data_IF_025410315735
#
_entry.id   IF_025410315735
#
_cell.length_a   1.000
_cell.length_b   1.000
_cell.length_c   1.000
_cell.angle_alpha   90.00
_cell.angle_beta   90.00
_cell.angle_gamma   90.00
#
_symmetry.space_group_name_H-M   'P 1'
#
loop_
_entity.id
_entity.type
_entity.pdbx_description
1 polymer ?
#
# COMPACT_ATOMS: atom_id res chain seq x y z
N UNK A 1 7.94 12.79 -3.42
CA UNK A 1 7.04 14.04 -2.58
C UNK A 1 6.13 13.96 -3.34
N UNK A 2 4.38 13.78 -2.91
CA UNK A 2 3.73 14.31 -3.04
C UNK A 2 3.63 15.55 -2.80
N UNK A 3 4.13 16.45 -4.14
CA UNK A 3 3.64 17.55 -4.53
C UNK A 3 2.00 18.21 -4.11
N UNK A 4 2.12 19.60 -2.98
CA UNK A 4 0.88 19.97 -2.94
C UNK A 4 0.59 20.52 -3.78
N UNK A 5 -0.54 19.62 -5.17
CA UNK A 5 -1.44 20.27 -5.57
C UNK A 5 -2.77 20.82 -4.86
N UNK A 6 -3.64 21.54 -5.39
CA UNK A 6 -4.51 21.95 -4.66
C UNK A 6 -6.24 20.98 -5.21
N UNK A 7 -5.81 19.71 -4.55
CA UNK A 7 -6.26 18.79 -4.50
C UNK A 7 -7.58 19.08 -4.28
N UNK A 8 -8.56 19.30 -5.23
CA UNK A 8 -10.07 19.18 -4.79
C UNK A 8 -10.45 18.31 -4.00
N UNK A 9 -11.63 18.73 -3.62
CA UNK A 9 -12.33 17.06 -2.56
C UNK A 9 -12.70 15.77 -3.43
N UNK A 10 -13.01 15.51 -4.72
CA UNK A 10 -13.58 14.91 -5.53
C UNK A 10 -12.22 14.22 -5.75
N UNK A 11 -11.00 14.96 -6.29
CA UNK A 11 -9.39 13.89 -6.74
C UNK A 11 -9.62 12.89 -5.00
N UNK A 12 -9.78 13.27 -4.39
CA UNK A 12 -9.52 12.41 -3.06
C UNK A 12 -11.10 11.18 -2.98
N UNK A 13 -11.88 11.63 -3.00
CA UNK A 13 -12.80 10.49 -3.16
C UNK A 13 -13.17 9.41 -4.31
N UNK A 14 -12.45 10.21 -5.22
CA UNK A 14 -12.18 9.36 -6.74
C UNK A 14 -11.32 8.90 -6.67
N UNK A 15 -10.28 8.99 -5.31
CA UNK A 15 -8.69 7.74 -5.25
C UNK A 15 -9.34 6.83 -3.83
N UNK A 16 -10.51 7.30 -2.84
CA UNK A 16 -11.23 6.58 -1.96
C UNK A 16 -11.74 5.45 -2.75
N UNK A 17 -12.46 5.81 -3.63
CA UNK A 17 -13.69 5.19 -4.04
C UNK A 17 -13.08 3.79 -5.23
N UNK A 18 -11.98 4.32 -5.69
CA UNK A 18 -11.07 3.03 -6.44
C UNK A 18 -10.57 2.29 -5.30
N UNK A 19 -9.69 2.44 -4.71
CA UNK A 19 -8.67 1.87 -3.36
C UNK A 19 -9.69 1.31 -2.58
N UNK A 20 -10.44 1.63 -2.00
CA UNK A 20 -11.59 1.11 -1.32
C UNK A 20 -12.29 -0.55 -2.29
N UNK A 21 -11.66 -0.55 -3.67
CA UNK A 21 -12.73 -1.68 -4.35
C UNK A 21 -11.51 -3.07 -4.62
N UNK A 22 -9.98 -2.44 -4.10
CA UNK A 22 -9.13 -3.42 -4.10
C UNK A 22 -9.07 -4.43 -3.22
N UNK A 23 -9.10 -5.40 -3.32
CA UNK A 23 -9.48 -6.82 -2.52
C UNK A 23 -8.42 -7.79 -2.45
N UNK A 24 -6.85 -7.79 -2.45
CA UNK A 24 -5.98 -8.86 -2.55
C UNK A 24 -5.11 -9.22 -1.45
N UNK A 25 -4.82 -10.14 -1.12
CA UNK A 25 -3.98 -10.82 0.16
C UNK A 25 -2.57 -10.37 0.01
N UNK A 26 -2.33 -9.95 -1.24
CA UNK A 26 -1.03 -8.79 -0.97
C UNK A 26 -1.10 -7.29 -1.76
N UNK A 27 -1.74 -6.97 -1.49
CA UNK A 27 -2.14 -5.63 -1.77
C UNK A 27 -2.62 -4.74 -0.41
N UNK A 28 -2.48 -3.73 0.08
CA UNK A 28 -3.07 -3.14 1.51
C UNK A 28 -4.19 -3.02 1.14
N UNK A 29 -4.93 -3.54 2.18
CA UNK A 29 -6.64 -3.37 1.87
C UNK A 29 -6.97 -1.90 2.50
N UNK A 30 -7.74 -0.84 2.24
CA UNK A 30 -8.35 0.30 2.78
C UNK A 30 -9.74 -0.19 3.79
N UNK A 31 -9.08 -0.21 4.97
CA UNK A 31 -10.03 -0.32 6.05
C UNK A 31 -11.31 1.06 6.44
N UNK A 32 -11.12 2.16 5.87
CA UNK A 32 -11.27 3.36 6.20
C UNK A 32 -10.81 4.36 5.42
N UNK A 33 -11.85 5.86 5.88
CA UNK A 33 -11.17 6.92 5.21
C UNK A 33 -11.77 8.17 6.24
N UNK A 34 -11.43 9.58 6.40
CA UNK A 34 -11.69 10.60 6.95
C UNK A 34 -11.58 11.42 6.12
N UNK A 35 -12.93 12.40 5.71
CA UNK A 35 -12.43 13.52 4.50
C UNK A 35 -13.17 14.36 5.60
N UNK A 36 -12.72 15.29 6.80
CA UNK A 36 -12.87 16.69 7.26
C UNK A 36 -12.70 17.78 6.73
N UNK A 37 -13.41 18.80 6.32
CA UNK A 37 -13.02 19.88 5.68
C UNK A 37 -11.31 19.83 4.50
N UNK A 38 -10.36 20.06 5.15
CA UNK A 38 -9.22 20.55 5.01
C UNK A 38 -8.14 19.17 5.54
N UNK A 39 -8.89 18.21 6.30
CA UNK A 39 -8.17 17.04 7.05
C UNK A 39 -8.59 16.12 6.05
N UNK A 40 -7.38 14.83 5.25
CA UNK A 40 -8.01 13.85 4.90
C UNK A 40 -6.98 12.83 5.13
N UNK A 41 -7.39 11.66 5.68
CA UNK A 41 -6.83 10.40 6.21
C UNK A 41 -7.23 9.21 5.33
N UNK A 42 -5.94 8.05 5.70
CA UNK A 42 -6.65 7.28 4.95
C UNK A 42 -6.06 5.77 5.94
N UNK A 43 -7.17 4.89 6.42
CA UNK A 43 -6.98 4.14 7.36
C UNK A 43 -6.97 2.31 6.81
N UNK A 44 -5.96 2.00 7.50
CA UNK A 44 -5.14 0.78 6.91
C UNK A 44 -4.62 -0.23 7.89
N UNK A 45 -4.53 -0.83 7.77
CA UNK A 45 -4.16 -2.51 9.23
C UNK A 45 -2.55 -2.14 9.50
N UNK A 46 -2.44 -1.76 10.58
CA UNK A 46 -1.31 -1.50 10.92
C UNK A 46 -0.02 -3.21 10.52
N UNK A 47 1.13 -2.66 9.37
CA UNK A 47 2.03 -3.43 9.08
C UNK A 47 3.45 -4.04 10.17
N UNK A 48 3.15 -4.75 11.46
CA UNK A 48 4.01 -4.57 12.41
C UNK A 48 6.05 -4.79 12.05
N UNK A 49 5.95 -5.29 11.04
CA UNK A 49 7.34 -5.44 9.80
C UNK A 49 7.68 -4.31 9.51
N UNK A 50 7.01 -3.44 8.91
CA UNK A 50 7.19 -1.92 8.29
C UNK A 50 7.39 -2.59 6.35
N UNK A 51 7.93 -1.34 5.93
CA UNK A 51 8.46 -1.70 4.58
C UNK A 51 9.56 -2.30 4.90
N UNK A 52 9.61 -3.43 3.88
CA UNK A 52 10.97 -4.45 2.99
C UNK A 52 12.08 -3.32 2.74
N UNK A 53 12.04 -2.14 2.25
CA UNK A 53 13.28 -1.29 2.75
C UNK A 53 14.04 -1.26 3.60
N UNK A 54 13.35 -1.42 4.59
CA UNK A 54 14.13 -1.40 6.42
C UNK A 54 15.20 -2.39 6.42
N UNK A 55 14.81 -3.89 5.60
CA UNK A 55 15.52 -4.56 5.44
C UNK A 55 16.83 -5.15 4.50
N UNK A 56 16.30 -4.02 3.49
CA UNK A 56 16.85 -4.50 1.94
C UNK A 56 18.39 -3.49 2.19
N UNK A 57 18.03 -2.30 2.65
CA UNK A 57 19.00 -0.83 2.61
C UNK A 57 19.67 -0.01 3.59
N UNK A 58 17.86 -0.77 4.83
CA UNK A 58 18.85 -0.08 5.98
C UNK A 58 18.82 -1.02 7.45
N UNK A 59 19.74 -2.26 7.04
CA UNK A 59 19.49 -3.48 8.47
C UNK A 59 20.18 -3.17 9.68
N UNK A 60 19.89 -1.60 10.21
CA UNK A 60 20.08 -0.87 11.34
C UNK A 60 20.04 -1.87 12.84
N UNK A 61 20.34 -2.50 12.68
CA UNK A 61 19.78 -3.95 14.04
C UNK A 61 18.87 -4.92 14.26
N UNK A 62 18.48 -4.77 12.70
CA UNK A 62 17.22 -5.75 11.98
C UNK A 62 18.02 -6.98 11.57
N UNK A 63 17.78 -8.22 11.85
CA UNK A 63 18.67 -9.67 10.67
C UNK A 63 17.91 -9.37 9.34
N UNK A 64 19.24 -9.34 8.50
CA UNK A 64 18.63 -9.30 7.01
C UNK A 64 17.62 -10.08 6.75
N UNK A 65 16.81 -10.10 5.60
CA UNK A 65 16.50 -11.27 4.58
C UNK A 65 17.02 -12.18 4.03
N UNK A 66 16.49 -13.84 4.72
CA UNK A 66 17.22 -14.82 3.44
C UNK A 66 16.75 -15.02 2.40
N UNK A 67 17.99 -15.63 1.53
CA UNK A 67 17.26 -15.84 0.27
C UNK A 67 15.84 -15.95 0.20
N UNK A 68 15.51 -17.36 0.99
CA UNK A 68 14.32 -17.22 0.91
C UNK A 68 12.43 -16.85 0.82
N UNK A 69 13.43 -15.66 2.00
CA UNK A 69 12.29 -14.91 2.56
C UNK A 69 12.52 -13.87 1.26
N UNK A 70 13.51 -13.53 0.69
CA UNK A 70 13.36 -12.70 -0.32
C UNK A 70 12.76 -12.89 -1.90
N UNK A 71 12.68 -14.13 -2.22
CA UNK A 71 12.17 -14.81 -2.81
C UNK A 71 10.15 -14.79 -2.63
N UNK A 72 9.88 -14.91 -1.63
CA UNK A 72 8.81 -15.30 -1.26
C UNK A 72 7.92 -13.61 -0.99
N UNK A 73 8.43 -12.74 -0.46
CA UNK A 73 7.83 -11.02 -0.57
C UNK A 73 7.98 -11.12 -1.94
N UNK A 74 9.03 -11.39 -2.87
CA UNK A 74 9.27 -10.43 -4.50
C UNK A 74 8.09 -11.44 -5.11
N UNK A 75 7.49 -12.84 -5.01
CA UNK A 75 6.53 -13.38 -5.62
C UNK A 75 5.37 -13.21 -4.64
N UNK A 76 5.10 -12.60 -3.44
CA UNK A 76 3.65 -11.77 -3.28
C UNK A 76 3.58 -10.42 -3.57
N UNK A 77 4.95 -9.93 -3.84
CA UNK A 77 4.40 -8.39 -4.22
C UNK A 77 4.45 -8.58 -6.20
N UNK A 78 5.04 -9.22 -6.77
CA UNK A 78 4.43 -9.89 -8.31
C UNK A 78 3.14 -10.24 -7.95
N UNK A 79 2.53 -10.97 -7.38
CA UNK A 79 1.18 -11.40 -7.84
C UNK A 79 0.38 -10.19 -7.35
N UNK A 80 0.50 -9.13 -6.34
CA UNK A 80 -0.23 -8.42 -6.03
C UNK A 80 -0.40 -7.26 -7.56
N UNK A 81 1.00 -6.82 -8.00
CA UNK A 81 0.91 -6.13 -9.41
C UNK A 81 0.08 -6.91 -10.49
N UNK A 82 0.06 -8.45 -10.58
CA UNK A 82 -0.59 -9.14 -11.18
C UNK A 82 -2.00 -8.86 -11.13
N UNK A 83 -2.34 -9.24 -9.98
CA UNK A 83 -4.16 -8.86 -9.70
C UNK A 83 -4.76 -7.51 -10.10
N UNK A 84 -3.65 -6.15 -9.89
CA UNK A 84 -3.63 -4.90 -9.91
C UNK A 84 -3.98 -4.62 -11.36
N UNK A 85 -3.24 -5.48 -12.15
CA UNK A 85 -2.92 -5.05 -13.86
C UNK A 85 -3.95 -5.59 -14.64
N UNK A 86 -4.90 -7.28 -13.95
CA UNK A 86 -5.82 -7.94 -14.45
C UNK A 86 -7.18 -7.04 -14.38
N UNK A 87 -7.03 -5.73 -13.55
CA UNK A 87 -7.99 -4.71 -13.89
C UNK A 87 -8.97 -4.69 -11.92
N UNK A 88 -8.38 -5.65 -11.17
CA UNK A 88 -8.72 -6.06 -9.72
C UNK A 88 -10.44 -5.78 -9.56
N UNK A 89 -10.99 -5.57 -10.70
CA UNK A 89 -12.75 -5.68 -10.32
C UNK A 89 -13.10 -7.19 -11.57
N UNK A 90 -12.77 -8.76 -11.50
CA UNK A 90 -12.67 -9.57 -11.95
C UNK A 90 -13.19 -10.18 -10.52
#
# INVERSE_FOLDING_TARGET
>A
MLSKQKSNGQEFINKVATIGRIHHVNVVELIGYSAERYKRALVYDFMPNGSPENYIFYPEGKLSLSCKQMYEISLRVARGIGYLHQGWDI
#
